data_IF_239445050766
#
_entry.id   IF_239445050766
#
_cell.length_a   1.000
_cell.length_b   1.000
_cell.length_c   1.000
_cell.angle_alpha   90.00
_cell.angle_beta   90.00
_cell.angle_gamma   90.00
#
_symmetry.space_group_name_H-M   'P 1'
#
loop_
_entity.id
_entity.type
_entity.pdbx_description
1 polymer ?
#
# COMPACT_ATOMS: atom_id res chain seq x y z
N UNK A 1 11.55 1.61 4.71
CA UNK A 1 10.66 0.99 3.60
C UNK A 1 9.77 0.24 4.61
N UNK A 2 9.03 -0.25 4.72
CA UNK A 2 7.63 -0.96 5.45
C UNK A 2 7.41 -1.74 4.32
N UNK A 3 7.55 -3.02 4.06
CA UNK A 3 7.20 -3.85 2.68
C UNK A 3 5.70 -4.10 3.14
N UNK A 4 4.97 -3.56 2.46
CA UNK A 4 3.37 -4.10 2.46
C UNK A 4 3.11 -5.07 1.29
N UNK A 5 3.17 -6.42 1.92
CA UNK A 5 2.99 -7.64 1.03
C UNK A 5 2.40 -7.00 -0.24
N UNK A 6 2.63 -7.16 -1.56
CA UNK A 6 2.22 -7.21 -2.93
C UNK A 6 1.80 -8.71 -3.46
N UNK A 7 0.76 -8.30 -4.09
CA UNK A 7 0.84 -9.47 -5.02
C UNK A 7 1.14 -10.26 -6.13
N UNK A 8 1.05 -10.72 -7.15
CA UNK A 8 1.89 -10.59 -8.31
C UNK A 8 1.40 -9.75 -9.33
N UNK A 9 0.42 -9.26 -9.13
CA UNK A 9 -0.24 -8.08 -10.18
C UNK A 9 0.18 -6.57 -9.45
N UNK A 10 0.78 -6.44 -8.40
CA UNK A 10 1.38 -5.59 -7.68
C UNK A 10 0.30 -4.99 -6.58
N UNK A 11 -1.03 -5.51 -6.51
CA UNK A 11 -2.01 -4.56 -5.54
C UNK A 11 -1.39 -5.25 -3.81
N UNK A 12 -2.08 -4.49 -3.33
CA UNK A 12 -2.00 -4.84 -1.91
C UNK A 12 -3.62 -4.94 -1.52
N UNK A 13 -3.56 -6.34 -1.10
CA UNK A 13 -5.23 -6.59 -0.11
C UNK A 13 -5.17 -5.85 1.38
N UNK A 14 -6.36 -5.53 1.58
CA UNK A 14 -6.18 -4.93 3.03
C UNK A 14 -6.00 -6.24 4.05
N UNK A 15 -6.50 -7.14 3.44
CA UNK A 15 -7.13 -8.88 4.41
C UNK A 15 -5.01 -9.09 4.44
N UNK A 16 -3.99 -9.42 3.43
CA UNK A 16 -2.77 -9.37 3.55
C UNK A 16 -1.81 -8.50 4.18
N UNK A 17 -2.24 -7.07 4.14
CA UNK A 17 -1.71 -6.06 4.83
C UNK A 17 -2.10 -6.31 6.41
N UNK A 18 -3.11 -6.57 6.81
CA UNK A 18 -3.46 -7.25 8.00
C UNK A 18 -2.79 -8.10 8.51
N UNK A 19 -3.07 -9.19 8.09
CA UNK A 19 -2.41 -10.41 8.24
C UNK A 19 -0.17 -9.77 8.38
N UNK A 20 0.11 -9.35 7.91
CA UNK A 20 1.50 -8.69 7.81
C UNK A 20 1.66 -7.90 8.66
N UNK A 21 0.83 -7.64 9.79
CA UNK A 21 0.75 -6.92 10.89
C UNK A 21 0.94 -5.53 10.65
N UNK A 22 0.12 -4.95 9.32
CA UNK A 22 -0.47 -3.46 9.26
C UNK A 22 -2.02 -3.16 9.71
N UNK A 23 -2.33 -2.34 10.75
CA UNK A 23 -3.23 -1.76 10.83
C UNK A 23 -3.90 -0.93 9.79
N UNK A 24 -5.70 -1.43 10.25
CA UNK A 24 -6.21 -0.75 8.69
C UNK A 24 -5.69 1.17 8.67
N UNK A 25 -5.55 1.78 10.14
CA UNK A 25 -5.20 2.90 10.17
C UNK A 25 -3.85 3.38 9.11
N UNK A 26 -2.82 2.54 9.43
CA UNK A 26 -1.58 2.73 8.18
C UNK A 26 -1.83 2.32 6.85
N UNK A 27 -3.02 1.62 6.44
CA UNK A 27 -3.40 1.86 4.95
C UNK A 27 -4.23 3.05 4.97
N UNK A 28 -4.77 3.71 5.53
CA UNK A 28 -5.28 5.12 5.47
C UNK A 28 -4.16 6.31 5.34
N UNK A 29 -3.24 5.87 6.44
CA UNK A 29 -2.27 6.68 6.23
C UNK A 29 -1.21 6.92 5.15
N UNK A 30 -1.10 5.76 4.13
CA UNK A 30 -0.26 5.56 3.15
C UNK A 30 -1.11 5.65 2.45
N UNK A 31 -2.31 6.02 1.89
CA UNK A 31 -3.14 6.72 1.35
C UNK A 31 -2.80 8.18 0.98
N UNK A 32 -3.10 8.69 2.23
CA UNK A 32 -3.02 10.08 2.36
C UNK A 32 -1.65 10.60 2.53
N UNK A 33 -0.66 10.10 2.61
CA UNK A 33 0.50 10.52 1.62
C UNK A 33 0.85 9.74 0.64
N UNK A 34 0.23 9.63 -0.13
CA UNK A 34 0.20 9.27 -1.55
C UNK A 34 0.90 8.27 -2.05
N UNK A 35 1.41 7.35 -0.87
CA UNK A 35 2.26 6.17 -1.11
C UNK A 35 1.15 5.38 -1.61
N UNK A 36 -0.20 4.88 -1.38
CA UNK A 36 -1.02 4.10 -1.74
C UNK A 36 -2.17 4.41 -2.64
N UNK A 37 -2.57 4.39 -3.94
CA UNK A 37 -4.01 4.59 -4.21
C UNK A 37 -4.79 3.50 -3.70
N UNK A 38 -5.87 3.85 -3.20
CA UNK A 38 -7.28 3.07 -3.25
C UNK A 38 -7.70 2.75 -4.61
N UNK A 39 -8.25 1.63 -4.99
CA UNK A 39 -8.41 1.31 -6.17
C UNK A 39 -9.86 0.30 -5.76
N UNK A 40 -10.29 0.64 -4.97
CA UNK A 40 -11.39 -0.42 -4.68
C UNK A 40 -11.93 -0.39 -3.37
N UNK A 41 -12.79 -1.12 -2.71
CA UNK A 41 -13.09 -1.25 -1.53
C UNK A 41 -11.75 -2.39 -0.86
N UNK A 42 -10.91 -2.21 -0.05
CA UNK A 42 -9.90 -3.21 0.86
C UNK A 42 -8.79 -3.64 -0.39
N UNK A 43 -8.39 -2.50 -1.51
CA UNK A 43 -7.61 -3.13 -2.65
C UNK A 43 -6.70 -1.62 -2.76
N UNK A 44 -5.57 -2.08 -2.82
CA UNK A 44 -4.75 -0.88 -2.72
C UNK A 44 -3.79 -1.01 -3.87
N UNK A 45 -2.98 -0.41 -4.62
CA UNK A 45 -1.65 -0.31 -5.26
C UNK A 45 -0.74 0.94 -4.80
N UNK A 46 0.71 0.82 -5.00
CA UNK A 46 1.76 1.21 -5.13
C UNK A 46 1.52 2.56 -5.90
N UNK A 47 1.45 3.90 -5.40
CA UNK A 47 1.53 5.05 -6.17
C UNK A 47 2.88 5.15 -7.10
N UNK A 48 2.47 5.44 -8.05
CA UNK A 48 3.89 5.58 -8.82
C UNK A 48 4.72 6.79 -8.22
N UNK A 49 4.60 7.94 -7.65
CA UNK A 49 5.28 9.04 -7.44
C UNK A 49 6.10 8.38 -6.02
N UNK A 50 5.69 7.39 -5.59
CA UNK A 50 6.88 7.19 -4.04
C UNK A 50 7.54 5.73 -4.69
N UNK A 51 7.37 4.83 -6.01
CA UNK A 51 8.26 4.64 -6.73
C UNK A 51 9.64 5.49 -7.01
N UNK A 52 9.08 6.74 -7.51
CA UNK A 52 10.69 7.47 -7.94
C UNK A 52 11.24 8.36 -6.78
N UNK A 53 10.35 8.54 -5.75
CA UNK A 53 10.93 9.11 -4.51
C UNK A 53 12.05 7.92 -3.80
N UNK A 54 11.41 6.90 -3.58
CA UNK A 54 12.28 6.03 -3.08
C UNK A 54 13.72 5.22 -4.10
N UNK A 55 14.09 5.60 -4.88
CA UNK A 55 15.23 5.43 -5.83
C UNK A 55 15.94 6.59 -5.67
N UNK A 56 15.94 7.66 -4.84
CA UNK A 56 16.70 8.86 -4.70
C UNK A 56 17.46 8.69 -3.45
#
# INVERSE_FOLDING_TARGET
>A
MIPIPTDRSGLILREHAVRAGFSEADLDEAVTRDHLVCLGPGVFAIAVGYLLWSRG
#
